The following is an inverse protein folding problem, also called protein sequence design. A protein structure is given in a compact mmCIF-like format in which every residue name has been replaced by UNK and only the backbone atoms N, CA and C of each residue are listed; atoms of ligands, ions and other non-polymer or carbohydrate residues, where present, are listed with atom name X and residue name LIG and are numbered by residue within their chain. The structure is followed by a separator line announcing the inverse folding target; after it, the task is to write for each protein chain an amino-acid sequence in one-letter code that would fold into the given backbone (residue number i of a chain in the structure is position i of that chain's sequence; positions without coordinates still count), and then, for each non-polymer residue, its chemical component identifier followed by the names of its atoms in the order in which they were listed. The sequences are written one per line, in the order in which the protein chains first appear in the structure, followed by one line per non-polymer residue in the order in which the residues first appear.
data_IF_060964714017
#
_entry.id   IF_060964714017
#
_cell.length_a   1.000
_cell.length_b   1.000
_cell.length_c   1.000
_cell.angle_alpha   90.00
_cell.angle_beta   90.00
_cell.angle_gamma   90.00
#
_symmetry.space_group_name_H-M   'P 1'
#
loop_
_entity.id
_entity.type
_entity.pdbx_description
1 polymer ?
#
# COMPACT_ATOMS: atom_id res chain seq x y z
N UNK A 1 -7.90 14.34 -5.90
CA UNK A 1 -6.99 12.75 -5.78
C UNK A 1 -5.52 12.30 -5.88
N UNK A 2 -4.76 11.49 -5.25
CA UNK A 2 -3.50 11.04 -6.18
C UNK A 2 -3.95 10.63 -7.53
N UNK A 3 -4.62 9.84 -7.63
CA UNK A 3 -5.15 9.23 -8.61
C UNK A 3 -5.49 9.73 -9.86
N UNK A 4 -6.01 11.51 -9.75
CA UNK A 4 -6.69 12.12 -10.53
C UNK A 4 -4.84 12.78 -11.06
N UNK A 5 -4.07 13.30 -10.12
CA UNK A 5 -2.59 13.69 -10.25
C UNK A 5 -1.80 13.00 -11.27
N UNK A 6 -1.92 11.50 -10.84
CA UNK A 6 -1.36 10.52 -11.91
C UNK A 6 -1.86 10.50 -12.98
N UNK A 7 -3.22 10.16 -13.20
CA UNK A 7 -3.77 10.68 -14.70
C UNK A 7 -3.39 11.75 -15.24
N UNK A 8 -3.68 13.19 -14.87
CA UNK A 8 -2.69 13.91 -15.37
C UNK A 8 -0.81 13.89 -15.74
N UNK A 9 -0.27 13.38 -14.98
CA UNK A 9 0.87 12.85 -15.09
C UNK A 9 1.19 12.32 -16.13
N UNK A 10 0.14 11.11 -16.52
CA UNK A 10 0.65 10.32 -17.46
C UNK A 10 0.28 10.75 -19.13
N UNK A 11 -0.69 11.92 -19.01
CA UNK A 11 -0.63 12.88 -20.12
C UNK A 11 0.35 13.67 -20.30
N UNK A 12 1.46 13.95 -19.68
CA UNK A 12 2.37 14.84 -19.29
C UNK A 12 3.28 14.46 -20.05
N UNK A 13 4.17 14.30 -20.97
CA UNK A 13 5.29 13.90 -22.03
C UNK A 13 6.54 13.97 -21.34
N UNK A 14 6.82 15.13 -20.63
CA UNK A 14 8.08 15.59 -20.07
C UNK A 14 7.92 14.96 -18.77
N UNK A 15 6.90 14.37 -18.11
CA UNK A 15 7.04 13.47 -17.23
C UNK A 15 7.60 11.89 -17.05
N UNK A 16 8.32 11.74 -16.96
CA UNK A 16 9.22 9.91 -17.14
C UNK A 16 8.95 9.08 -16.09
N UNK A 17 8.76 9.67 -14.78
CA UNK A 17 8.66 8.68 -13.63
C UNK A 17 8.41 9.72 -12.45
N UNK A 18 7.60 9.15 -11.58
CA UNK A 18 7.26 10.00 -10.29
C UNK A 18 7.51 9.18 -9.24
N UNK A 19 7.80 10.18 -8.53
CA UNK A 19 8.39 10.09 -6.82
C UNK A 19 7.27 10.57 -5.89
N UNK A 20 6.70 9.33 -5.44
CA UNK A 20 5.56 9.50 -4.16
C UNK A 20 5.83 9.58 -2.93
N UNK A 21 5.81 10.30 -2.36
CA UNK A 21 5.83 10.70 -1.03
C UNK A 21 5.02 11.18 0.01
N UNK A 22 5.26 11.77 1.32
CA UNK A 22 4.53 12.40 2.50
C UNK A 22 5.60 13.31 2.89
N UNK A 23 4.94 15.18 3.11
CA UNK A 23 6.59 15.67 3.87
C UNK A 23 6.00 15.61 5.40
N UNK A 24 4.82 14.84 5.86
CA UNK A 24 4.88 14.15 6.69
C UNK A 24 5.85 12.80 7.64
N UNK A 25 5.77 13.02 8.96
CA UNK A 25 6.47 11.64 9.86
C UNK A 25 6.13 10.44 9.07
N UNK A 26 5.28 10.60 9.07
CA UNK A 26 4.57 8.89 8.12
C UNK A 26 3.99 8.90 6.25
N UNK A 27 4.52 7.66 6.12
CA UNK A 27 4.21 7.83 4.46
C UNK A 27 2.66 7.70 4.76
N UNK A 28 1.90 6.87 4.79
CA UNK A 28 0.17 6.56 5.38
C UNK A 28 -0.19 5.74 6.20
N UNK A 29 -0.62 6.12 7.49
CA UNK A 29 -0.93 5.57 8.45
C UNK A 29 -2.15 4.66 8.67
N UNK A 30 -2.58 4.90 7.59
CA UNK A 30 -4.40 4.23 6.98
C UNK A 30 -5.06 4.55 7.36
N UNK A 31 -6.54 4.01 7.63
CA UNK A 31 -7.81 4.74 7.80
C UNK A 31 -7.96 4.82 9.12
N UNK A 32 -8.24 6.42 9.54
CA UNK A 32 -8.60 6.87 11.12
C UNK A 32 -10.16 6.29 11.45
N UNK A 33 -9.82 5.29 12.10
CA UNK A 33 -11.08 4.54 13.02
C UNK A 33 -11.66 5.47 14.11
N UNK A 34 -10.93 6.67 14.21
CA UNK A 34 -11.67 7.62 15.46
C UNK A 34 -12.67 8.66 14.71
N UNK A 35 -13.25 8.42 13.45
CA UNK A 35 -14.00 9.21 13.19
C UNK A 35 -15.84 7.80 12.51
N UNK A 36 -16.59 8.71 13.18
CA UNK A 36 -17.84 8.00 12.80
C UNK A 36 -18.31 7.75 11.98
N UNK A 37 -17.85 7.78 10.95
CA UNK A 37 -18.03 7.52 9.26
C UNK A 37 -17.52 5.81 8.79
N UNK A 38 -16.58 5.63 9.72
CA UNK A 38 -16.08 4.18 9.41
C UNK A 38 -17.22 3.29 9.70
N UNK A 39 -18.15 3.65 10.78
CA UNK A 39 -18.81 2.57 11.88
C UNK A 39 -20.31 2.30 11.35
N UNK A 40 -20.05 4.01 10.17
CA UNK A 40 -21.87 3.50 9.29
C UNK A 40 -21.43 3.61 8.06
N UNK A 41 -20.36 3.04 7.50
CA UNK A 41 -20.09 3.59 6.12
C UNK A 41 -20.69 2.86 4.82
N UNK A 42 -21.74 3.34 4.65
CA UNK A 42 -22.03 3.35 2.90
C UNK A 42 -20.87 3.51 2.24
N UNK A 43 -20.40 2.78 1.29
CA UNK A 43 -19.98 2.90 0.14
C UNK A 43 -18.37 3.55 -0.12
N UNK A 44 -17.80 3.78 1.51
CA UNK A 44 -16.40 4.51 1.32
C UNK A 44 -15.55 3.33 0.69
N UNK A 45 -15.72 2.33 0.96
CA UNK A 45 -14.28 1.94 0.19
C UNK A 45 -14.33 1.48 -1.21
N UNK A 46 -15.62 1.14 -1.43
CA UNK A 46 -16.03 0.80 -3.05
C UNK A 46 -15.28 2.18 -4.30
N UNK A 47 -15.69 3.92 -3.58
CA UNK A 47 -15.00 4.57 -4.10
C UNK A 47 -13.65 4.53 -3.88
N UNK A 48 -12.67 4.19 -2.59
CA UNK A 48 -11.43 4.15 -2.53
C UNK A 48 -10.66 3.13 -3.27
N UNK A 49 -11.75 2.21 -3.67
CA UNK A 49 -10.88 1.27 -4.04
C UNK A 49 -10.83 1.25 -5.84
N UNK A 50 -12.14 2.11 -6.28
CA UNK A 50 -11.88 2.39 -7.74
C UNK A 50 -11.02 3.57 -7.60
N UNK A 51 -10.33 4.40 -6.81
CA UNK A 51 -9.15 5.38 -6.75
C UNK A 51 -8.19 4.48 -6.68
N UNK A 52 -7.80 3.25 -5.68
CA UNK A 52 -6.54 2.26 -6.01
C UNK A 52 -6.34 1.96 -7.12
N UNK A 53 -7.44 1.26 -7.91
CA UNK A 53 -7.17 0.84 -8.83
C UNK A 53 -6.62 1.82 -10.13
N UNK A 54 -7.01 3.30 -10.27
CA UNK A 54 -6.79 3.75 -10.93
C UNK A 54 -5.12 4.22 -10.87
N UNK A 55 -4.71 4.37 -9.50
CA UNK A 55 -3.00 4.09 -9.08
C UNK A 55 -1.94 2.89 -9.55
N UNK A 56 -2.69 2.12 -10.10
CA UNK A 56 -2.17 0.66 -10.92
C UNK A 56 -1.90 1.14 -11.86
N UNK A 57 -3.24 1.75 -12.49
CA UNK A 57 -3.09 1.90 -13.99
C UNK A 57 -2.08 2.94 -14.49
N UNK A 58 -1.41 3.69 -13.81
CA UNK A 58 -0.50 4.61 -14.13
C UNK A 58 0.69 4.07 -15.05
N UNK A 59 0.94 4.48 -16.16
CA UNK A 59 1.59 3.93 -17.70
C UNK A 59 3.33 4.57 -17.44
N UNK A 60 3.43 5.35 -15.67
CA UNK A 60 4.91 5.60 -15.31
C UNK A 60 4.88 4.73 -14.30
N UNK A 61 6.56 4.90 -14.61
CA UNK A 61 7.57 4.28 -13.01
C UNK A 61 6.70 5.03 -12.25
N UNK A 62 6.68 4.35 -10.88
CA UNK A 62 6.33 5.18 -8.97
C UNK A 62 7.39 4.79 -8.69
N UNK A 63 7.97 5.34 -7.60
CA UNK A 63 8.81 5.26 -6.58
C UNK A 63 8.28 5.81 -5.46
N UNK A 64 7.88 5.28 -4.63
CA UNK A 64 7.55 5.44 -3.37
C UNK A 64 8.67 5.61 -2.09
N UNK A 65 8.45 6.50 -1.45
CA UNK A 65 9.69 7.09 -0.15
C UNK A 65 8.51 6.72 0.93
N UNK A 66 9.12 5.88 1.80
CA UNK A 66 8.70 5.23 3.15
C UNK A 66 9.56 5.74 4.49
N UNK A 67 9.24 7.06 4.64
CA UNK A 67 10.13 7.73 6.10
C UNK A 67 9.70 7.16 7.24
N UNK A 68 8.26 6.55 7.08
CA UNK A 68 7.53 6.21 8.62
C UNK A 68 6.83 5.16 8.36
N UNK A 69 5.35 5.72 8.76
CA UNK A 69 4.65 4.46 8.85
C UNK A 69 3.56 4.19 7.76
N UNK A 70 3.80 2.72 6.84
CA UNK A 70 2.94 2.43 5.38
C UNK A 70 2.19 1.30 6.85
N UNK A 71 1.11 1.55 6.98
CA UNK A 71 0.23 0.31 7.66
C UNK A 71 -1.01 0.56 7.07
N UNK A 72 -2.15 -1.04 7.18
CA UNK A 72 -3.08 -1.10 6.17
C UNK A 72 -3.16 -0.56 5.10
N UNK A 73 -4.12 0.42 5.09
CA UNK A 73 -4.60 1.08 3.50
C UNK A 73 -3.26 1.57 2.92
N UNK A 74 -2.36 2.14 4.07
CA UNK A 74 -0.98 2.69 3.61
C UNK A 74 0.32 2.30 3.15
N UNK A 75 -0.32 0.69 3.65
CA UNK A 75 1.07 -0.67 2.72
C UNK A 75 0.67 -0.59 1.40
N UNK A 76 -0.89 -1.16 1.30
CA UNK A 76 -1.83 -0.82 -0.02
C UNK A 76 -1.02 0.27 -1.13
N UNK A 77 -0.96 1.35 -0.81
CA UNK A 77 -0.48 2.49 -1.53
C UNK A 77 0.75 2.52 -1.96
N UNK A 78 1.65 2.00 -0.76
CA UNK A 78 2.99 1.43 -0.80
C UNK A 78 3.35 0.40 -1.66
N UNK A 79 2.27 -0.56 -1.88
CA UNK A 79 2.28 -1.86 -2.90
C UNK A 79 2.02 -1.16 -4.14
N UNK A 80 1.32 -0.18 -4.63
CA UNK A 80 1.02 0.42 -5.86
C UNK A 80 2.47 0.85 -6.40
N UNK A 81 3.50 1.52 -5.92
CA UNK A 81 4.47 2.18 -6.67
C UNK A 81 5.06 0.62 -7.36
N UNK A 82 6.25 1.06 -8.23
CA UNK A 82 6.71 0.67 -8.72
C UNK A 82 8.25 -0.37 -7.73
N UNK A 83 8.60 0.81 -7.07
CA UNK A 83 9.61 0.77 -6.08
C UNK A 83 9.19 1.30 -4.93
N UNK A 84 10.41 0.74 -4.01
CA UNK A 84 9.96 1.42 -2.82
C UNK A 84 11.15 1.82 -1.65
N UNK A 85 11.75 3.08 -1.38
CA UNK A 85 12.54 3.13 -0.39
C UNK A 85 12.02 3.55 0.70
N UNK A 86 13.15 3.08 1.59
CA UNK A 86 13.06 3.04 2.64
C UNK A 86 14.11 3.45 4.03
N UNK A 87 13.88 4.14 5.23
CA UNK A 87 15.27 3.93 6.53
C UNK A 87 14.80 2.91 7.45
N UNK A 88 15.60 2.68 8.13
CA UNK A 88 15.29 1.92 9.41
C UNK A 88 14.01 2.27 10.22
N UNK A 89 14.11 3.49 10.62
CA UNK A 89 13.14 3.56 11.47
C UNK A 89 11.24 3.69 10.89
N UNK A 90 11.38 3.57 9.28
CA UNK A 90 9.91 2.86 8.67
C UNK A 90 9.43 1.82 9.36
N UNK A 91 7.92 2.04 9.48
CA UNK A 91 6.89 0.69 9.72
C UNK A 91 5.90 0.03 9.14
N UNK A 92 6.01 -0.73 8.41
CA UNK A 92 5.19 -1.62 7.54
C UNK A 92 4.28 -2.62 8.42
N UNK A 93 3.00 -2.60 8.20
CA UNK A 93 2.41 -3.55 8.81
C UNK A 93 1.32 -4.11 7.72
N UNK A 94 0.34 -5.22 8.04
CA UNK A 94 -0.96 -5.44 7.28
C UNK A 94 -1.79 -5.91 8.46
N UNK A 95 -2.25 -4.88 9.33
CA UNK A 95 -2.64 -4.83 10.95
C UNK A 95 -4.23 -5.46 10.49
N UNK A 96 -4.81 -5.77 9.77
CA UNK A 96 -6.01 -6.11 9.57
C UNK A 96 -6.85 -7.57 10.73
N UNK A 97 -5.95 -8.36 11.01
CA UNK A 97 -6.31 -9.17 11.55
C UNK A 97 -6.24 -8.93 13.11
N UNK A 98 -5.45 -7.70 13.46
CA UNK A 98 -5.41 -7.37 14.91
C UNK A 98 -6.97 -6.43 15.18
N UNK A 99 -7.43 -5.94 13.69
CA UNK A 99 -8.37 -5.00 13.78
C UNK A 99 -9.69 -5.72 14.04
N UNK A 100 -9.72 -7.31 13.59
CA UNK A 100 -10.67 -8.74 13.51
C UNK A 100 -11.23 -8.04 12.24
N UNK A 101 -10.30 -7.98 11.04
CA UNK A 101 -11.30 -7.04 9.67
C UNK A 101 -10.26 -7.83 9.08
N UNK A 102 -10.65 -7.86 7.21
CA UNK A 102 -10.06 -8.22 6.08
C UNK A 102 -9.11 -7.34 5.24
N UNK A 103 -7.73 -7.14 5.09
CA UNK A 103 -7.41 -6.68 3.87
C UNK A 103 -7.93 -5.87 3.00
N UNK A 104 -7.44 -5.03 2.18
CA UNK A 104 -7.76 -4.16 1.10
C UNK A 104 -6.62 -3.64 0.43
N UNK A 105 -7.39 -3.05 -0.45
CA UNK A 105 -6.50 -2.57 -1.19
C UNK A 105 -5.28 -3.08 -2.30
N UNK A 106 -6.32 -4.52 -2.81
CA UNK A 106 -4.84 -5.40 -3.63
C UNK A 106 -4.32 -6.05 -2.95
N UNK A 107 -3.88 -5.94 -1.36
CA UNK A 107 -2.91 -6.31 -0.75
C UNK A 107 -2.70 -7.90 -1.09
N UNK A 108 -3.84 -8.33 -1.13
CA UNK A 108 -4.17 -10.40 -1.29
C UNK A 108 -3.46 -10.14 -2.83
N UNK A 109 -3.60 -9.79 -3.79
CA UNK A 109 -2.62 -9.62 -5.17
C UNK A 109 -0.63 -9.36 -5.09
N UNK A 110 -0.84 -8.20 -4.28
CA UNK A 110 0.64 -7.44 -4.36
C UNK A 110 1.46 -7.56 -3.79
N UNK A 111 0.85 -7.99 -2.10
CA UNK A 111 1.72 -8.31 -1.27
C UNK A 111 2.87 -9.56 -1.26
N UNK A 112 1.71 -11.01 -1.87
CA UNK A 112 2.65 -11.73 -2.09
C UNK A 112 3.41 -11.70 -3.38
N UNK A 113 3.04 -10.89 -4.52
CA UNK A 113 3.50 -11.25 -5.52
C UNK A 113 5.01 -10.55 -5.58
N UNK A 114 5.09 -9.24 -4.58
CA UNK A 114 6.38 -8.82 -4.07
C UNK A 114 7.37 -9.76 -3.05
N UNK A 115 6.92 -10.17 -2.44
CA UNK A 115 7.47 -10.67 -1.71
C UNK A 115 7.81 -12.33 -1.06
N UNK A 116 6.83 -12.90 -2.13
CA UNK A 116 6.37 -14.14 -2.11
C UNK A 116 4.97 -14.79 -1.26
N UNK A 117 5.18 -15.69 -1.17
CA UNK A 117 3.23 -16.28 -0.87
C UNK A 117 3.59 -16.69 0.40
N UNK A 118 4.91 -17.03 0.90
CA UNK A 118 4.92 -17.50 2.62
C UNK A 118 5.47 -16.53 3.45
N UNK A 119 6.07 -15.61 3.10
CA UNK A 119 6.42 -13.63 3.41
C UNK A 119 4.91 -13.24 4.30
N UNK A 120 4.10 -12.89 2.96
CA UNK A 120 2.88 -12.48 2.76
C UNK A 120 2.09 -13.24 3.43
N UNK A 121 1.80 -14.61 3.73
CA UNK A 121 1.40 -15.08 4.51
C UNK A 121 1.49 -14.69 6.26
N UNK A 122 2.99 -14.72 6.48
CA UNK A 122 3.58 -14.53 7.70
C UNK A 122 3.09 -12.87 8.46
N UNK A 123 3.15 -11.81 7.02
CA UNK A 123 2.59 -10.48 7.80
C UNK A 123 1.21 -10.36 7.93
N UNK A 124 0.44 -11.40 6.89
CA UNK A 124 -1.04 -10.93 7.11
C UNK A 124 -1.81 -11.75 7.93
N UNK A 125 -1.41 -13.06 8.69
CA UNK A 125 -1.65 -13.65 9.46
C UNK A 125 -1.53 -13.69 10.70
N UNK A 126 -0.48 -13.24 11.20
CA UNK A 126 0.29 -12.51 11.92
C UNK A 126 -0.09 -11.23 12.88
N UNK A 127 -0.32 -10.45 11.57
CA UNK A 127 -0.22 -8.81 11.50
C UNK A 127 0.42 -8.52 12.18
N UNK A 128 2.04 -8.70 12.09
CA UNK A 128 3.29 -8.07 12.81
C UNK A 128 3.58 -6.51 11.93
N UNK A 129 4.18 -5.74 12.86
CA UNK A 129 5.12 -4.82 12.01
C UNK A 129 6.55 -5.32 12.16
N UNK A 130 6.64 -4.90 11.00
CA UNK A 130 8.37 -5.09 10.69
C UNK A 130 8.76 -3.45 10.35
N UNK A 131 10.23 -3.40 10.63
CA UNK A 131 10.50 -1.62 10.47
C UNK A 131 11.71 -2.27 9.19
N UNK A 132 12.41 -0.59 8.72
CA UNK A 132 12.38 -1.00 7.17
C UNK A 132 14.01 -1.96 6.79
N UNK A 133 14.37 -2.31 7.66
CA UNK A 133 15.77 -3.36 7.22
C UNK A 133 15.09 -4.89 7.34
N UNK A 134 13.99 -4.80 7.93
CA UNK A 134 13.48 -6.21 7.25
C UNK A 134 12.65 -5.84 6.51
N UNK A 135 12.07 -5.23 6.07
CA UNK A 135 11.33 -4.98 4.58
C UNK A 135 12.43 -4.86 3.55
N UNK A 136 13.49 -3.97 3.77
CA UNK A 136 14.62 -4.47 2.42
C UNK A 136 14.98 -6.22 2.41
N UNK A 137 15.21 -6.77 3.95
CA UNK A 137 15.69 -8.09 4.05
C UNK A 137 14.70 -9.30 3.15
N UNK A 138 13.57 -8.86 3.16
CA UNK A 138 12.13 -9.47 2.68
C UNK A 138 12.10 -9.04 1.23
N UNK A 139 12.14 -8.11 0.71
CA UNK A 139 12.54 -7.37 -1.01
C UNK A 139 10.83 -6.40 -0.64
N UNK A 140 10.66 -6.38 0.21
CA UNK A 140 9.44 -5.59 0.28
C UNK A 140 9.78 -4.37 0.10
N UNK A 141 11.02 -3.77 0.43
CA UNK A 141 11.85 -2.51 0.21
C UNK A 141 12.83 -2.70 -0.62
N UNK A 142 12.96 -1.73 -1.80
CA UNK A 142 14.19 -2.04 -2.87
C UNK A 142 15.32 -1.44 -2.34
N UNK A 143 15.09 -0.35 -1.90
CA UNK A 143 16.67 0.66 -0.98
C UNK A 143 16.30 0.96 -0.22
N UNK A 144 17.41 0.67 0.85
CA UNK A 144 17.30 1.27 2.40
C UNK A 144 18.37 2.22 2.61
N UNK A 145 18.08 2.93 3.02
CA UNK A 145 19.49 4.57 3.40
C UNK A 145 18.33 5.16 4.65
N UNK A 146 19.76 6.21 4.94
CA UNK A 146 19.04 7.12 6.29
C UNK A 146 18.26 8.37 5.71
N UNK A 147 17.05 8.34 6.72
CA UNK A 147 16.31 8.93 6.61
C UNK A 147 16.68 10.13 5.89
N UNK A 148 17.31 10.63 6.16
CA UNK A 148 17.93 12.51 5.51
C UNK A 148 18.11 12.49 3.88
N UNK A 149 18.55 10.69 3.83
CA UNK A 149 19.20 10.95 2.20
C UNK A 149 17.92 9.80 1.36
N UNK A 150 16.59 9.95 1.92
CA UNK A 150 15.37 9.20 1.27
C UNK A 150 15.08 9.77 -0.22
N UNK A 151 15.25 11.12 -0.28
CA UNK A 151 14.87 11.76 -1.27
C UNK A 151 15.97 11.77 -2.64
N UNK A 152 17.43 12.29 -2.39
CA UNK A 152 18.08 11.43 -2.88
C UNK A 152 18.08 10.59 -3.88
N UNK A 153 18.21 9.43 -2.75
CA UNK A 153 18.17 7.72 -3.46
C UNK A 153 16.90 7.86 -4.55
N UNK A 154 15.79 8.52 -4.06
CA UNK A 154 14.85 8.30 -5.29
C UNK A 154 15.09 9.51 -6.00
N UNK A 155 15.50 10.19 -6.19
CA UNK A 155 16.06 11.10 -7.51
C UNK A 155 17.01 10.31 -8.60
N UNK A 156 18.02 9.82 -7.27
CA UNK A 156 19.23 8.60 -8.13
C UNK A 156 18.84 7.64 -8.88
N UNK A 157 17.39 6.82 -8.61
CA UNK A 157 16.94 5.83 -9.21
C UNK A 157 15.56 6.30 -10.17
N UNK A 158 14.97 7.72 -10.32
CA UNK A 158 14.69 8.26 -11.16
C UNK A 158 15.37 8.31 -12.41
N UNK A 159 16.49 9.60 -11.93
CA UNK A 159 17.38 9.86 -13.59
C UNK A 159 18.06 8.32 -13.69
N UNK A 160 18.31 7.16 -13.28
CA UNK A 160 18.64 6.38 -13.85
C UNK A 160 17.68 5.54 -15.12
N UNK A 161 16.21 5.70 -14.29
CA UNK A 161 15.44 4.96 -15.38
C UNK A 161 15.38 6.16 -16.77
N UNK A 162 15.13 7.90 -15.77
CA UNK A 162 15.10 8.41 -17.14
C UNK A 162 16.61 8.64 -18.33
N UNK A 163 17.46 7.72 -17.82
CA UNK A 163 18.60 7.57 -19.00
C UNK A 163 18.02 6.66 -20.32
N UNK A 164 17.08 5.89 -19.84
CA UNK A 164 16.51 5.12 -20.70
C UNK A 164 15.14 5.27 -21.61
N UNK A 165 14.86 5.21 -22.61
CA UNK A 165 14.15 5.13 -23.61
C UNK A 165 12.51 5.47 -23.51
N UNK A 166 11.68 6.71 -22.57
CA UNK A 166 10.71 6.74 -22.37
C UNK A 166 9.61 5.71 -22.91
N UNK A 167 9.60 5.17 -23.97
CA UNK A 167 8.57 4.54 -24.88
C UNK A 167 9.22 3.63 -24.41
N UNK A 168 10.30 2.56 -24.63
CA UNK A 168 10.62 1.25 -23.74
C UNK A 168 10.47 1.20 -22.84
N UNK A 169 10.76 2.03 -21.48
CA UNK A 169 10.58 1.39 -20.43
C UNK A 169 8.69 1.58 -20.51
N UNK A 170 8.13 2.65 -20.63
CA UNK A 170 6.47 2.47 -21.01
C UNK A 170 6.43 0.60 -21.19
N UNK A 171 6.76 0.67 -22.64
CA UNK A 171 6.30 -0.95 -22.97
C UNK A 171 6.91 -2.19 -22.26
N UNK A 172 8.32 -2.02 -21.34
CA UNK A 172 8.50 -2.91 -20.64
C UNK A 172 7.33 -2.84 -19.15
N UNK A 173 7.23 -1.93 -18.85
CA UNK A 173 6.31 -1.76 -17.86
C UNK A 173 4.96 -2.40 -17.64
N UNK A 174 4.44 -1.82 -18.99
CA UNK A 174 3.11 -2.80 -19.44
C UNK A 174 3.38 -4.02 -19.56
N UNK A 175 4.25 -4.61 -20.28
CA UNK A 175 4.40 -6.06 -20.14
C UNK A 175 5.00 -7.02 -18.91
N UNK A 176 5.49 -6.19 -17.61
CA UNK A 176 5.42 -6.65 -16.48
C UNK A 176 4.48 -6.90 -15.93
N UNK A 177 3.42 -5.84 -16.00
CA UNK A 177 2.52 -5.57 -15.42
C UNK A 177 0.77 -6.02 -16.18
N UNK A 178 0.80 -7.25 -17.06
CA UNK A 178 0.14 -7.56 -18.16
C UNK A 178 -0.93 -8.49 -16.77
N UNK A 179 -2.24 -8.09 -17.25
CA UNK A 179 -3.31 -8.49 -16.78
C UNK A 179 -3.40 -8.12 -14.83
N UNK A 180 -2.02 -7.52 -14.26
CA UNK A 180 -1.81 -7.03 -13.14
C UNK A 180 -3.47 -6.60 -12.42
N UNK A 181 -3.67 -5.60 -13.20
CA UNK A 181 -4.78 -4.84 -13.26
C UNK A 181 -6.14 -5.44 -13.11
N UNK A 182 -6.16 -6.38 -13.83
CA UNK A 182 -7.64 -7.57 -13.65
C UNK A 182 -7.43 -8.13 -12.42
N UNK A 183 -6.70 -8.68 -12.21
CA UNK A 183 -6.08 -9.35 -11.03
C UNK A 183 -6.33 -9.13 -9.96
N UNK A 184 -6.01 -7.68 -9.58
CA UNK A 184 -6.14 -6.91 -8.25
C UNK A 184 -7.84 -6.29 -8.66
N UNK A 185 -8.74 -5.72 -9.75
CA UNK A 185 -9.70 -5.42 -9.52
C UNK A 185 -11.13 -7.19 -9.04
N UNK A 186 -10.21 -8.22 -9.85
CA UNK A 186 -11.29 -9.22 -9.17
C UNK A 186 -10.86 -9.07 -7.80
N UNK A 187 -9.81 -9.23 -7.26
CA UNK A 187 -9.19 -9.51 -5.58
C UNK A 187 -10.21 -8.77 -4.61
N UNK A 188 -10.08 -7.10 -5.08
CA UNK A 188 -10.20 -5.68 -4.36
C UNK A 188 -11.93 -6.06 -4.13
N UNK A 189 -12.86 -7.05 -5.37
CA UNK A 189 -14.17 -7.52 -4.83
C UNK A 189 -14.12 -8.16 -3.73
N UNK A 190 -13.37 -9.31 -3.82
CA UNK A 190 -13.62 -10.11 -3.07
C UNK A 190 -13.28 -9.74 -1.28
N UNK A 191 -12.07 -8.66 -1.14
CA UNK A 191 -11.66 -7.86 -0.34
C UNK A 191 -12.49 -7.40 0.30
N UNK A 192 -13.31 -6.70 -0.62
CA UNK A 192 -14.04 -5.41 -0.07
C UNK A 192 -15.77 -6.16 0.63
N UNK A 193 -16.02 -7.88 -0.04
CA UNK A 193 -16.85 -8.25 0.56
C UNK A 193 -16.48 -9.19 1.79
N UNK A 194 -15.23 -9.61 1.96
CA UNK A 194 -14.86 -9.53 3.26
C UNK A 194 -15.36 -8.87 4.67
N UNK A 195 -14.53 -7.39 4.09
CA UNK A 195 -14.74 -6.52 4.75
C UNK A 195 -15.99 -6.11 5.03
N UNK A 196 -17.44 -6.45 3.91
CA UNK A 196 -18.55 -5.67 4.40
C UNK A 196 -19.09 -6.69 5.34
N UNK A 197 -18.70 -7.86 5.34
CA UNK A 197 -19.49 -9.00 6.25
C UNK A 197 -18.34 -8.83 7.63
N UNK A 198 -17.41 -8.81 7.69
CA UNK A 198 -16.65 -8.78 9.08
C UNK A 198 -16.90 -7.47 9.76
N UNK A 199 -17.12 -6.45 9.52
CA UNK A 199 -17.59 -5.33 9.87
C UNK A 199 -18.71 -5.27 10.94
N UNK A 200 -19.47 -5.91 10.51
CA UNK A 200 -20.98 -6.18 11.20
C UNK A 200 -20.64 -7.22 12.75
N UNK A 201 -19.08 -7.98 13.06
CA UNK A 201 -18.87 -8.99 14.08
C UNK A 201 -18.85 -7.93 15.43
N UNK A 202 -18.71 -8.72 16.36
CA UNK A 202 -18.40 -8.17 17.73
C UNK A 202 -16.33 -8.42 17.51
N UNK A 203 -15.80 -9.20 17.03
CA UNK A 203 -14.57 -8.92 17.00
C UNK A 203 -13.86 -7.77 16.30
N UNK A 204 -14.59 -7.21 14.86
CA UNK A 204 -14.77 -6.15 14.54
C UNK A 204 -14.60 -4.78 15.24
N UNK A 205 -15.71 -4.64 15.97
CA UNK A 205 -15.71 -3.64 16.79
C UNK A 205 -14.81 -3.76 18.48
N UNK A 206 -14.27 -4.80 18.85
CA UNK A 206 -13.61 -5.06 19.78
C UNK A 206 -12.43 -4.41 19.26
N UNK A 207 -11.72 -5.27 17.70
CA UNK A 207 -10.22 -4.66 17.54
C UNK A 207 -10.01 -3.47 17.42
N UNK A 208 -10.89 -2.79 16.53
CA UNK A 208 -11.19 -0.93 16.64
C UNK A 208 -11.19 -0.55 17.83
N UNK A 209 -11.85 -0.80 18.97
CA UNK A 209 -11.68 -0.30 20.29
C UNK A 209 -10.71 -0.91 20.65
N UNK A 210 -9.68 -1.60 20.82
CA UNK A 210 -8.73 -2.40 21.64
C UNK A 210 -7.76 -1.37 20.52
N UNK A 211 -7.03 -0.77 19.40
CA UNK A 211 -6.64 0.00 18.74
C UNK A 211 -6.75 1.09 19.31
N UNK A 212 -8.45 1.85 19.22
CA UNK A 212 -8.01 3.17 19.79
C UNK A 212 -7.63 3.38 21.16
N UNK A 213 -7.61 2.38 22.16
CA UNK A 213 -7.38 2.34 23.54
C UNK A 213 -6.06 1.60 23.70
N UNK A 214 -5.05 1.54 22.46
CA UNK A 214 -3.50 1.01 22.60
C UNK A 214 -3.13 -0.28 23.25
N UNK A 215 -4.42 -1.19 23.68
CA UNK A 215 -4.73 -2.64 24.49
C UNK A 215 -4.81 -3.85 22.83
N UNK A 216 -4.66 -5.02 24.23
CA UNK A 216 -4.95 -5.85 22.85
C UNK A 216 -6.36 -6.57 22.70
N UNK A 217 -6.87 -6.91 21.63
CA UNK A 217 -8.18 -7.29 21.97
C UNK A 217 -8.44 -8.59 22.29
N UNK A 218 -9.42 -8.76 22.55
CA UNK A 218 -10.38 -10.24 23.02
C UNK A 218 -11.23 -10.54 21.93
N UNK A 219 -10.74 -11.25 21.36
CA UNK A 219 -11.75 -11.98 20.32
C UNK A 219 -12.56 -13.36 20.59
N UNK A 220 -13.91 -13.42 20.41
CA UNK A 220 -14.40 -14.83 20.56
C UNK A 220 -15.01 -14.87 19.27
N UNK A 221 -14.32 -14.72 18.30
CA UNK A 221 -15.12 -15.43 16.99
C UNK A 221 -16.68 -15.22 16.34
N UNK A 222 -17.27 -14.04 16.86
CA UNK A 222 -18.43 -13.76 16.51
C UNK A 222 -18.89 -11.93 16.05
#
# INVERSE_FOLDING_TARGET
SIADILDDLDKEIMCRSIILYSEGKNFCAGADFSKSNFINGQNIYENLYKQALRIFKSSKPIIAIIQGAAIGGGLGLALSADFRITCKEARFSANFGKLGFHQGFGISVTLPRIIGNQQAKLLLLTSRRINGEEAYKIGLADIITDNNLLMEKAEELANEINTSGPLGIKAIRNTLNDGLVEEISNAVVKEANEQNRLRNTKDFKEGINASIKRREAKFIGK
#
